data_IF_602232790970
#
_entry.id   IF_602232790970
#
_cell.length_a   1.000
_cell.length_b   1.000
_cell.length_c   1.000
_cell.angle_alpha   90.00
_cell.angle_beta   90.00
_cell.angle_gamma   90.00
#
_symmetry.space_group_name_H-M   'P 1'
#
loop_
_entity.id
_entity.type
_entity.pdbx_description
1 polymer ?
#
# COMPACT_ATOMS: atom_id res chain seq x y z
N UNK A 1 4.34 -17.84 -16.42
CA UNK A 1 3.47 -17.71 -15.13
C UNK A 1 4.09 -16.21 -14.62
N UNK A 2 2.94 -15.31 -14.44
CA UNK A 2 3.77 -14.32 -14.18
C UNK A 2 3.52 -14.10 -12.39
N UNK A 3 4.84 -13.00 -12.84
CA UNK A 3 5.40 -12.62 -11.37
C UNK A 3 4.44 -12.00 -10.22
N UNK A 4 3.66 -11.51 -10.58
CA UNK A 4 2.62 -10.62 -10.19
C UNK A 4 1.70 -11.22 -9.38
N UNK A 5 1.24 -12.45 -9.66
CA UNK A 5 0.08 -12.74 -8.56
C UNK A 5 0.67 -13.48 -7.35
N UNK A 6 1.83 -12.95 -6.71
CA UNK A 6 2.64 -12.89 -6.16
C UNK A 6 1.87 -13.11 -4.70
N UNK A 7 1.01 -11.75 -5.08
CA UNK A 7 0.27 -11.11 -3.64
C UNK A 7 -1.22 -11.63 -3.56
N UNK A 8 -1.21 -12.10 -4.88
CA UNK A 8 -2.92 -12.13 -4.75
C UNK A 8 -3.74 -12.96 -3.90
N UNK A 9 -2.71 -13.99 -3.34
CA UNK A 9 -3.26 -14.76 -1.76
C UNK A 9 -3.18 -13.25 -0.78
N UNK A 10 -2.22 -13.15 -0.70
CA UNK A 10 -2.62 -12.36 0.95
C UNK A 10 -3.71 -11.05 0.55
N UNK A 11 -3.58 -10.63 -0.60
CA UNK A 11 -4.73 -8.81 -1.06
C UNK A 11 -5.70 -10.06 -0.66
N UNK A 12 -6.21 -11.23 -1.22
CA UNK A 12 -7.42 -12.37 -0.89
C UNK A 12 -7.98 -12.52 0.60
N UNK A 13 -6.43 -12.52 1.01
CA UNK A 13 -6.81 -12.80 2.50
C UNK A 13 -7.40 -11.30 3.50
N UNK A 14 -6.34 -10.15 3.05
CA UNK A 14 -6.50 -8.93 3.40
C UNK A 14 -7.96 -8.48 3.79
N UNK A 15 -8.74 -8.89 2.06
CA UNK A 15 -9.81 -8.19 2.01
C UNK A 15 -11.24 -9.15 2.44
N UNK A 16 -11.08 -10.02 2.68
CA UNK A 16 -12.04 -11.65 3.69
C UNK A 16 -11.74 -10.68 5.04
N UNK A 17 -10.58 -10.33 5.48
CA UNK A 17 -10.43 -9.85 6.94
C UNK A 17 -11.17 -8.23 6.87
N UNK A 18 -11.39 -7.67 5.73
CA UNK A 18 -12.17 -6.38 5.96
C UNK A 18 -13.47 -6.80 6.05
N UNK A 19 -13.76 -7.64 5.53
CA UNK A 19 -14.98 -7.92 5.60
C UNK A 19 -16.04 -8.82 6.51
N UNK A 20 -15.34 -8.52 7.50
CA UNK A 20 -15.37 -9.22 8.80
C UNK A 20 -16.30 -8.34 9.98
N UNK A 21 -16.99 -8.54 10.87
CA UNK A 21 -17.85 -8.19 11.38
C UNK A 21 -16.78 -6.76 12.60
N UNK A 22 -15.19 -7.36 12.61
CA UNK A 22 -14.43 -6.53 13.28
C UNK A 22 -13.75 -5.58 13.09
N UNK A 23 -14.14 -5.12 11.93
CA UNK A 23 -13.74 -4.00 11.09
C UNK A 23 -14.78 -2.71 11.05
N UNK A 24 -16.17 -3.28 10.98
CA UNK A 24 -17.62 -3.06 10.82
C UNK A 24 -17.53 -2.59 9.36
N UNK A 25 -18.73 -2.12 8.40
CA UNK A 25 -19.28 -1.85 7.27
C UNK A 25 -18.14 -1.37 6.50
N UNK A 26 -17.89 -2.33 5.63
CA UNK A 26 -16.73 -1.35 4.55
C UNK A 26 -17.62 -0.60 3.89
N UNK A 27 -17.38 0.82 3.45
CA UNK A 27 -17.94 1.51 2.49
C UNK A 27 -16.89 2.47 1.64
N UNK A 28 -17.53 2.30 0.30
CA UNK A 28 -16.32 2.46 -1.05
C UNK A 28 -16.87 4.41 -0.72
N UNK A 29 -16.05 5.17 -0.28
CA UNK A 29 -16.23 6.22 -0.69
C UNK A 29 -16.72 6.89 -1.83
N UNK A 30 -17.20 8.36 -2.28
CA UNK A 30 -17.13 8.68 -3.32
C UNK A 30 -15.82 8.91 -4.52
N UNK A 31 -15.60 8.78 -5.08
CA UNK A 31 -14.94 8.82 -6.36
C UNK A 31 -14.09 10.91 -7.09
N UNK A 32 -13.30 10.70 -7.09
CA UNK A 32 -12.92 12.08 -7.84
C UNK A 32 -13.23 13.14 -7.30
N UNK A 33 -13.01 13.30 -6.05
CA UNK A 33 -12.85 14.18 -5.10
C UNK A 33 -11.25 15.40 -5.32
N UNK A 34 -11.30 16.07 -5.19
CA UNK A 34 -9.54 17.04 -5.52
C UNK A 34 -9.08 17.59 -4.18
N UNK A 35 -8.10 17.86 -4.04
CA UNK A 35 -7.63 18.42 -3.24
C UNK A 35 -6.40 19.08 -3.41
N UNK A 36 -5.83 20.17 -2.51
CA UNK A 36 -4.60 20.66 -3.09
C UNK A 36 -2.93 19.69 -3.04
N UNK A 37 -2.79 19.53 -4.22
CA UNK A 37 -0.93 19.07 -3.54
C UNK A 37 0.03 19.69 -3.64
N UNK A 38 0.51 19.79 -2.62
CA UNK A 38 1.93 20.56 -2.40
C UNK A 38 2.82 20.05 -3.44
N UNK A 39 4.15 21.01 -3.79
CA UNK A 39 5.53 20.71 -4.54
C UNK A 39 5.73 19.74 -3.47
N UNK A 40 6.52 19.88 -2.14
CA UNK A 40 7.20 19.17 -1.06
C UNK A 40 6.07 19.42 0.18
N UNK A 41 6.57 18.59 1.22
CA UNK A 41 5.75 18.19 2.18
C UNK A 41 5.67 19.47 3.69
N UNK A 42 4.44 19.52 3.55
CA UNK A 42 3.82 20.66 4.32
C UNK A 42 4.06 20.40 5.87
N UNK A 43 5.17 20.78 6.30
CA UNK A 43 5.40 20.81 8.01
C UNK A 43 3.77 21.10 8.67
N UNK A 44 3.35 20.00 9.52
CA UNK A 44 2.32 20.19 10.53
C UNK A 44 3.02 20.30 11.59
N UNK A 45 2.59 20.90 12.43
CA UNK A 45 3.32 20.87 14.09
C UNK A 45 2.68 20.85 14.53
N UNK A 46 2.94 20.29 16.01
CA UNK A 46 1.93 19.85 16.98
C UNK A 46 0.79 21.14 17.65
N UNK A 47 1.27 22.33 17.65
CA UNK A 47 0.39 23.20 17.69
C UNK A 47 -0.92 23.62 17.08
N UNK A 48 -0.56 23.21 15.24
CA UNK A 48 -1.37 23.43 14.24
C UNK A 48 -2.23 22.32 13.97
N UNK A 49 -2.06 21.00 14.70
CA UNK A 49 -2.80 19.47 14.03
C UNK A 49 -3.92 19.80 15.25
N UNK A 50 -4.60 19.06 14.33
CA UNK A 50 -5.62 18.31 14.94
C UNK A 50 -5.69 17.09 15.85
N UNK A 51 -5.36 16.32 15.17
CA UNK A 51 -5.21 14.91 16.12
C UNK A 51 -4.21 14.41 14.82
N UNK A 52 -3.15 13.10 15.57
CA UNK A 52 -2.51 12.13 14.49
C UNK A 52 -3.03 10.72 14.24
N UNK A 53 -3.11 10.40 13.15
CA UNK A 53 -2.99 9.04 12.78
C UNK A 53 -1.77 8.54 13.13
N UNK A 54 -1.67 7.50 13.94
CA UNK A 54 -0.92 6.37 14.36
C UNK A 54 -0.26 7.10 15.26
N UNK A 55 -0.38 8.25 15.96
CA UNK A 55 0.44 8.81 16.83
C UNK A 55 0.74 8.54 18.27
N UNK A 56 1.93 8.71 18.82
CA UNK A 56 2.98 8.32 20.25
C UNK A 56 2.30 6.94 20.08
N UNK A 57 2.10 5.88 21.10
CA UNK A 57 1.27 4.12 20.92
C UNK A 57 0.47 3.83 20.05
N UNK A 58 0.10 4.76 19.32
CA UNK A 58 -1.15 4.10 18.50
C UNK A 58 -0.56 2.93 17.62
N UNK A 59 -1.45 2.45 16.67
CA UNK A 59 -0.66 1.74 15.20
C UNK A 59 -0.91 2.23 14.13
N UNK A 60 0.44 2.40 13.36
CA UNK A 60 0.47 2.97 12.26
C UNK A 60 0.36 2.54 10.85
N UNK A 61 -0.24 1.29 10.57
CA UNK A 61 0.25 0.45 9.55
C UNK A 61 -0.08 1.24 8.14
N UNK A 62 0.83 0.46 7.62
CA UNK A 62 1.18 0.87 5.57
C UNK A 62 1.25 -0.38 5.09
N UNK A 63 0.93 -0.73 3.88
CA UNK A 63 1.11 -1.64 3.31
C UNK A 63 0.60 -1.39 1.41
N UNK A 64 1.60 -2.28 0.96
CA UNK A 64 1.58 -2.02 -0.53
C UNK A 64 1.71 -3.43 -1.14
N UNK A 65 0.61 -3.80 -2.34
CA UNK A 65 0.59 -5.18 -3.19
C UNK A 65 0.41 -4.63 -4.46
N UNK A 66 0.82 -6.06 -5.13
CA UNK A 66 0.85 -5.47 -6.63
C UNK A 66 -0.12 -7.01 -7.38
N UNK A 67 -0.73 -6.55 -8.23
CA UNK A 67 -1.01 -7.71 -8.75
C UNK A 67 -1.82 -7.24 -10.59
N UNK A 68 -2.05 -8.18 -11.40
CA UNK A 68 -1.88 -8.08 -12.75
C UNK A 68 -3.62 -8.72 -12.83
N UNK A 69 -4.28 -8.99 -11.73
CA UNK A 69 -5.74 -10.01 -11.73
C UNK A 69 -6.40 -9.07 -11.35
N UNK A 70 -7.84 -8.66 -12.19
CA UNK A 70 -8.99 -8.05 -12.23
C UNK A 70 -9.90 -8.47 -11.38
N UNK A 71 -9.86 -9.79 -10.80
CA UNK A 71 -10.79 -10.42 -9.72
C UNK A 71 -9.74 -9.79 -7.84
N UNK A 72 -8.59 -9.86 -7.74
CA UNK A 72 -8.37 -9.06 -7.15
C UNK A 72 -8.48 -7.36 -6.89
N UNK A 73 -8.07 -6.91 -7.97
CA UNK A 73 -8.64 -4.89 -8.34
C UNK A 73 -8.92 -5.29 -9.35
N UNK A 74 -10.63 -4.86 -9.11
CA UNK A 74 -11.27 -4.57 -10.37
C UNK A 74 -11.02 -3.07 -10.99
N UNK A 75 -11.05 -2.34 -10.23
CA UNK A 75 -11.19 -1.17 -10.76
C UNK A 75 -10.73 -0.05 -9.39
N UNK A 76 -10.59 1.42 -9.74
CA UNK A 76 -9.85 2.34 -8.75
C UNK A 76 -11.02 2.84 -7.92
N UNK A 77 -10.78 2.53 -6.70
CA UNK A 77 -11.83 2.80 -4.93
C UNK A 77 -11.12 3.08 -3.95
N UNK A 78 -11.29 4.16 -3.40
CA UNK A 78 -11.37 4.59 -2.04
C UNK A 78 -12.37 3.39 -0.89
N UNK A 79 -11.68 3.05 0.09
CA UNK A 79 -12.95 2.42 0.69
C UNK A 79 -12.36 2.95 2.39
N UNK A 80 -13.14 2.85 3.25
CA UNK A 80 -13.24 3.28 4.54
C UNK A 80 -13.76 2.69 5.69
N UNK A 81 -13.31 1.85 6.70
CA UNK A 81 -13.85 0.97 7.41
C UNK A 81 -13.65 1.97 9.25
N UNK A 82 -14.60 2.45 9.51
CA UNK A 82 -14.85 3.60 10.58
C UNK A 82 -14.74 4.79 10.44
N UNK A 83 -14.28 6.00 11.22
CA UNK A 83 -14.49 7.10 11.45
C UNK A 83 -13.73 7.92 10.13
N UNK A 84 -14.30 8.53 9.33
CA UNK A 84 -13.40 9.84 8.48
C UNK A 84 -13.00 11.04 8.97
N UNK A 85 -11.55 11.48 8.08
CA UNK A 85 -10.95 12.28 8.90
C UNK A 85 -11.69 13.49 9.89
N UNK A 86 -13.15 13.99 9.14
CA UNK A 86 -13.94 15.10 10.04
C UNK A 86 -14.52 14.69 11.58
N UNK A 87 -14.42 13.13 11.72
CA UNK A 87 -15.74 12.56 12.32
C UNK A 87 -14.05 12.33 14.00
N UNK A 88 -13.09 12.22 13.07
CA UNK A 88 -11.70 11.87 14.54
C UNK A 88 -11.67 13.42 15.52
N UNK A 89 -11.67 13.26 16.66
CA UNK A 89 -11.29 14.05 17.58
C UNK A 89 -9.88 13.82 18.45
N UNK A 90 -9.39 12.90 18.21
CA UNK A 90 -8.31 12.62 18.92
C UNK A 90 -7.32 11.61 18.71
N UNK A 91 -5.89 11.34 18.72
CA UNK A 91 -5.13 10.27 17.80
C UNK A 91 -5.40 9.25 18.11
N UNK A 92 -5.27 8.15 16.90
CA UNK A 92 -6.06 7.29 16.62
C UNK A 92 -5.22 6.25 16.32
N UNK A 93 -5.45 4.76 16.21
CA UNK A 93 -4.63 3.76 15.51
C UNK A 93 -5.35 4.01 14.06
N UNK A 94 -4.44 3.73 13.11
CA UNK A 94 -4.83 3.43 11.45
C UNK A 94 -4.23 2.62 11.10
N UNK A 95 -4.77 2.46 9.48
CA UNK A 95 -4.07 1.37 8.64
C UNK A 95 -4.39 1.52 7.47
N UNK A 96 -3.57 1.94 6.61
CA UNK A 96 -3.54 2.20 4.93
C UNK A 96 -2.89 0.75 3.96
N UNK A 97 -4.01 0.29 3.30
CA UNK A 97 -3.30 -0.66 2.54
C UNK A 97 -4.02 -0.36 0.76
N UNK A 98 -2.59 -0.55 -0.22
CA UNK A 98 -3.04 -0.28 -0.85
C UNK A 98 -2.51 -1.29 -2.46
N UNK A 99 -3.85 -1.49 -2.77
CA UNK A 99 -4.01 -2.94 -4.01
C UNK A 99 -3.88 -1.84 -5.40
N UNK A 100 -2.66 -2.43 -6.24
CA UNK A 100 -2.20 -1.54 -7.30
C UNK A 100 -2.61 -2.84 -8.37
N UNK A 101 -3.35 -2.55 -9.01
CA UNK A 101 -3.54 -3.87 -11.05
C UNK A 101 -2.50 -3.33 -11.57
N UNK A 102 -1.54 -3.70 -12.17
CA UNK A 102 -0.36 -3.42 -13.14
C UNK A 102 -1.15 -4.20 -14.10
N UNK A 103 -0.86 -3.37 -15.44
CA UNK A 103 -1.57 -3.33 -16.93
C UNK A 103 -0.11 -4.31 -17.15
N UNK A 104 -1.54 -5.55 -17.32
CA UNK A 104 -0.46 -6.83 -17.98
C UNK A 104 -0.19 -7.32 -18.97
N UNK A 105 -0.27 -6.47 -19.88
CA UNK A 105 0.65 -6.42 -21.35
C UNK A 105 1.68 -5.48 -21.40
N UNK A 106 1.47 -4.74 -20.48
CA UNK A 106 2.91 -3.95 -20.40
C UNK A 106 4.24 -4.60 -19.19
N UNK A 107 3.56 -5.01 -18.49
CA UNK A 107 4.48 -6.03 -17.25
C UNK A 107 5.10 -7.41 -18.23
N UNK A 108 4.00 -7.65 -18.94
CA UNK A 108 5.03 -9.21 -19.78
C UNK A 108 5.66 -8.73 -20.97
N UNK A 109 5.74 -7.35 -21.43
CA UNK A 109 6.84 -7.04 -22.54
C UNK A 109 7.93 -6.52 -21.88
N UNK A 110 7.91 -5.95 -20.62
CA UNK A 110 9.16 -5.11 -20.09
C UNK A 110 9.91 -6.37 -19.03
N UNK A 111 8.99 -7.57 -18.74
CA UNK A 111 9.67 -9.20 -17.90
C UNK A 111 10.34 -9.77 -19.22
N UNK A 112 9.93 -9.94 -20.11
CA UNK A 112 10.02 -10.78 -21.54
C UNK A 112 11.63 -9.94 -22.63
N UNK A 113 11.36 -9.12 -21.92
CA UNK A 113 12.79 -7.86 -22.31
C UNK A 113 14.12 -7.96 -21.06
N UNK A 114 13.74 -7.93 -19.81
CA UNK A 114 14.78 -7.73 -19.11
C UNK A 114 13.78 -7.68 -17.56
N UNK A 115 14.45 -8.61 -17.08
CA UNK A 115 13.62 -8.73 -15.21
C UNK A 115 14.51 -7.56 -14.33
N UNK A 116 15.45 -6.77 -14.73
CA UNK A 116 16.15 -6.05 -13.66
C UNK A 116 14.17 -4.69 -14.44
N UNK A 117 14.09 -4.31 -15.77
CA UNK A 117 12.96 -3.71 -16.12
C UNK A 117 12.12 -3.99 -15.08
N UNK A 118 11.30 -4.92 -15.13
CA UNK A 118 10.33 -5.72 -14.26
C UNK A 118 10.39 -4.75 -12.69
N UNK A 119 11.71 -4.67 -11.42
CA UNK A 119 12.12 -4.54 -10.81
C UNK A 119 11.60 -2.71 -10.82
N UNK A 120 12.98 -2.29 -11.46
CA UNK A 120 12.65 -0.84 -11.68
C UNK A 120 11.02 -0.47 -11.83
N UNK A 121 10.38 -0.57 -13.04
CA UNK A 121 8.73 -0.54 -12.46
C UNK A 121 8.06 -0.46 -11.14
N UNK A 122 8.16 -1.59 -11.01
CA UNK A 122 7.98 -2.04 -9.39
C UNK A 122 8.27 -0.83 -8.39
N UNK A 123 9.47 -0.56 -8.24
CA UNK A 123 10.44 0.41 -7.42
C UNK A 123 9.56 1.56 -7.42
N UNK A 124 9.53 1.66 -8.89
CA UNK A 124 9.04 3.33 -9.53
C UNK A 124 7.45 3.56 -9.34
N UNK A 125 6.68 2.64 -8.89
CA UNK A 125 5.28 2.87 -8.83
C UNK A 125 5.17 2.64 -6.85
N UNK A 126 6.03 2.06 -5.86
CA UNK A 126 6.07 2.03 -4.88
C UNK A 126 6.78 3.30 -4.66
N UNK A 127 7.27 3.59 -5.16
CA UNK A 127 7.62 5.79 -5.01
C UNK A 127 7.24 6.49 -4.85
N UNK A 128 6.11 6.29 -5.85
CA UNK A 128 4.80 6.98 -5.75
C UNK A 128 4.17 7.84 -4.37
N UNK A 129 4.24 7.15 -3.35
CA UNK A 129 3.42 7.28 -1.78
C UNK A 129 4.32 8.45 -1.30
N UNK A 130 5.94 8.60 -1.35
CA UNK A 130 6.60 9.47 -0.59
C UNK A 130 6.78 10.65 -1.51
N UNK A 131 5.76 10.77 -2.90
CA UNK A 131 5.81 12.24 -3.76
C UNK A 131 4.47 12.72 -3.67
N UNK A 132 3.48 12.27 -2.81
CA UNK A 132 2.34 13.09 -3.11
C UNK A 132 2.01 14.09 -1.31
N UNK A 133 1.82 15.16 -1.85
CA UNK A 133 1.70 15.86 -0.25
C UNK A 133 0.11 16.76 -0.30
N UNK A 134 -0.61 16.39 0.20
CA UNK A 134 -1.83 16.83 -0.09
C UNK A 134 -2.13 17.62 1.46
N UNK A 135 -2.25 19.13 1.33
CA UNK A 135 -1.90 20.32 1.88
C UNK A 135 -2.63 19.90 3.02
N UNK A 136 -1.43 20.05 4.39
CA UNK A 136 -2.21 19.65 5.80
C UNK A 136 -2.36 18.27 6.35
N UNK A 137 -1.79 16.88 5.17
CA UNK A 137 -2.02 15.73 5.54
C UNK A 137 -0.67 15.38 5.87
N UNK A 138 0.17 15.66 6.82
CA UNK A 138 1.66 14.84 6.54
C UNK A 138 1.72 13.63 6.94
N UNK A 139 2.12 13.20 5.89
CA UNK A 139 2.93 11.46 6.61
C UNK A 139 3.65 11.37 6.37
N UNK A 140 4.15 10.58 7.46
CA UNK A 140 5.98 10.13 7.93
C UNK A 140 5.92 8.45 7.55
N UNK A 141 6.22 8.27 6.21
CA UNK A 141 6.29 6.85 5.30
C UNK A 141 7.36 6.57 6.34
N UNK A 142 7.75 5.44 6.71
CA UNK A 142 9.26 4.35 7.15
C UNK A 142 8.60 2.71 6.78
N UNK A 143 9.38 2.40 5.76
CA UNK A 143 8.97 1.47 4.78
C UNK A 143 9.29 0.35 5.98
N UNK A 144 10.77 0.34 6.42
CA UNK A 144 11.42 -0.26 7.22
C UNK A 144 10.73 -0.74 8.93
N UNK A 145 9.60 -0.18 8.88
CA UNK A 145 9.02 -0.35 10.73
C UNK A 145 7.05 -0.32 9.96
N UNK A 146 6.71 -0.87 8.81
CA UNK A 146 5.78 -0.94 7.86
C UNK A 146 4.74 0.54 8.88
N UNK A 147 5.03 1.56 9.11
CA UNK A 147 4.57 2.70 9.33
C UNK A 147 4.28 3.58 8.76
N UNK A 148 3.27 4.47 9.08
CA UNK A 148 3.24 5.97 8.00
C UNK A 148 2.22 6.79 9.63
N UNK A 149 2.74 7.08 10.20
CA UNK A 149 2.05 8.02 11.11
C UNK A 149 1.56 9.12 10.69
N UNK A 150 0.21 9.84 10.74
CA UNK A 150 0.28 10.79 9.50
C UNK A 150 -0.49 12.23 10.71
N UNK A 151 -0.28 13.12 10.72
CA UNK A 151 -0.06 14.43 11.07
C UNK A 151 -1.47 15.26 10.17
N UNK A 152 -2.66 15.79 10.97
CA UNK A 152 -3.98 16.39 10.55
C UNK A 152 -4.08 17.74 10.98
N UNK A 153 -3.89 18.75 9.69
CA UNK A 153 -3.96 19.83 10.37
C UNK A 153 -4.96 20.53 10.84
N UNK A 154 -5.01 21.24 11.60
CA UNK A 154 -6.71 21.62 12.27
C UNK A 154 -7.52 22.94 10.69
N UNK A 155 -6.40 23.43 10.16
CA UNK A 155 -7.10 23.61 8.84
C UNK A 155 -7.82 23.14 8.06
N UNK A 156 -7.41 21.91 7.71
CA UNK A 156 -7.37 21.03 6.46
C UNK A 156 -9.05 20.21 6.88
N UNK A 157 -9.09 19.84 8.51
CA UNK A 157 -10.20 19.61 8.57
C UNK A 157 -11.44 20.79 8.73
N UNK A 158 -11.40 22.03 8.93
CA UNK A 158 -12.14 23.33 8.47
C UNK A 158 -12.28 23.61 7.55
N UNK A 159 -11.01 23.08 6.46
CA UNK A 159 -11.68 23.03 4.66
C UNK A 159 -12.93 21.71 4.39
N UNK A 160 -12.82 21.06 5.32
CA UNK A 160 -13.76 19.51 4.86
C UNK A 160 -13.09 18.79 4.46
N UNK A 161 -11.78 18.45 4.41
CA UNK A 161 -10.66 17.07 4.14
C UNK A 161 -11.29 16.02 4.32
N UNK A 162 -11.64 14.72 3.63
CA UNK A 162 -11.84 13.27 4.05
C UNK A 162 -10.90 12.26 3.28
N UNK A 163 -11.09 11.20 3.71
CA UNK A 163 -9.61 10.12 2.97
C UNK A 163 -10.13 9.66 1.62
N UNK A 164 -11.34 10.07 1.47
CA UNK A 164 -12.31 10.34 -0.18
C UNK A 164 -11.14 11.43 -0.64
N UNK A 165 -11.07 12.63 -0.52
CA UNK A 165 -10.12 13.49 -1.24
C UNK A 165 -8.58 12.93 -1.01
N UNK A 166 -8.08 12.25 0.10
CA UNK A 166 -7.14 11.73 -0.02
C UNK A 166 -6.68 10.68 -0.85
N UNK A 167 -7.40 9.67 -0.82
CA UNK A 167 -7.44 8.46 -1.72
C UNK A 167 -7.66 8.52 -3.22
N UNK A 168 -8.64 9.56 -3.34
CA UNK A 168 -8.45 10.25 -4.64
C UNK A 168 -7.21 10.79 -5.47
N UNK A 169 -6.31 11.94 -5.04
CA UNK A 169 -5.56 12.11 -5.20
C UNK A 169 -4.19 11.33 -5.00
N UNK A 170 -4.18 10.19 -4.11
CA UNK A 170 -3.00 8.90 -4.06
C UNK A 170 -3.43 8.19 -5.48
N UNK A 171 -5.20 7.88 -6.24
CA UNK A 171 -5.36 6.82 -6.87
C UNK A 171 -4.82 7.59 -8.32
N UNK A 172 -4.89 9.28 -8.42
CA UNK A 172 -4.63 10.07 -9.45
C UNK A 172 -3.06 10.26 -9.85
N UNK A 173 -2.30 10.51 -8.82
CA UNK A 173 -0.86 10.10 -8.95
C UNK A 173 -0.09 8.87 -9.24
N UNK A 174 -1.03 7.47 -8.62
CA UNK A 174 -0.20 6.06 -9.63
C UNK A 174 -0.94 6.13 -10.81
N UNK A 175 -2.06 6.35 -11.11
CA UNK A 175 -2.52 6.48 -12.63
C UNK A 175 -1.57 7.04 -13.73
N UNK A 176 -1.43 8.26 -13.31
CA UNK A 176 -0.19 8.66 -14.07
C UNK A 176 0.81 7.81 -15.06
N UNK A 177 1.10 6.73 -14.25
CA UNK A 177 2.10 5.68 -14.64
C UNK A 177 1.35 4.78 -15.88
N UNK A 178 2.04 4.69 -16.69
CA UNK A 178 1.90 3.35 -17.76
C UNK A 178 1.55 2.30 -17.31
N UNK A 179 2.62 1.74 -15.97
CA UNK A 179 2.40 0.51 -15.76
C UNK A 179 1.31 0.34 -14.88
N UNK A 180 0.34 1.42 -13.99
CA UNK A 180 -0.96 0.94 -13.77
C UNK A 180 -2.31 1.09 -14.30
N UNK A 181 -2.98 0.20 -13.73
CA UNK A 181 -4.15 -0.34 -14.50
C UNK A 181 -5.24 0.21 -13.16
N UNK A 182 -5.36 -0.06 -12.20
CA UNK A 182 -6.21 -0.01 -11.32
C UNK A 182 -6.20 0.34 -9.88
N UNK A 183 -6.35 1.50 -9.03
CA UNK A 183 -5.70 1.30 -7.78
C UNK A 183 -7.08 1.31 -6.21
N UNK A 184 -6.79 0.31 -6.08
CA UNK A 184 -7.63 0.46 -4.18
C UNK A 184 -7.09 0.42 -3.14
N UNK A 185 -7.33 1.49 -2.47
CA UNK A 185 -7.09 2.13 -1.30
C UNK A 185 -8.05 2.22 0.04
N UNK A 186 -7.55 1.40 0.53
CA UNK A 186 -8.47 0.79 2.19
C UNK A 186 -7.58 1.96 3.46
N UNK A 187 -8.89 2.70 3.98
CA UNK A 187 -8.60 3.48 4.97
C UNK A 187 -9.20 2.44 6.19
N UNK A 188 -8.26 2.21 7.22
CA UNK A 188 -9.09 1.61 8.40
C UNK A 188 -8.84 2.87 9.92
N UNK A 189 -9.63 2.81 10.06
CA UNK A 189 -9.85 3.84 11.52
C UNK A 189 -10.90 3.45 12.49
N UNK A 190 -11.70 2.17 12.15
CA UNK A 190 -12.41 1.84 13.13
C UNK A 190 -11.64 1.26 15.18
N UNK A 191 -12.02 1.46 15.96
CA UNK A 191 -11.19 1.57 17.34
C UNK A 191 -11.62 -0.29 17.68
N UNK A 192 -12.37 -1.05 17.03
CA UNK A 192 -12.64 -2.23 16.80
C UNK A 192 -11.64 -3.61 15.99
N UNK A 193 -11.10 -3.05 15.16
CA UNK A 193 -10.03 -3.47 14.23
C UNK A 193 -8.78 -3.87 15.04
N UNK A 194 -8.49 -5.44 14.76
CA UNK A 194 -7.47 -6.27 15.26
C UNK A 194 -6.14 -5.33 14.37
N UNK A 195 -5.55 -4.17 15.18
CA UNK A 195 -4.26 -3.63 14.37
C UNK A 195 -3.34 -4.67 14.37
N UNK A 196 -3.28 -5.70 15.37
CA UNK A 196 -1.78 -6.45 15.74
C UNK A 196 -1.90 -7.65 14.11
N UNK A 197 -3.24 -8.11 14.18
CA UNK A 197 -3.47 -8.98 12.86
C UNK A 197 -3.34 -8.44 11.41
N UNK A 198 -3.92 -7.47 11.27
CA UNK A 198 -3.67 -6.08 10.08
C UNK A 198 -2.05 -6.10 10.27
N UNK A 199 -1.11 -5.83 11.11
CA UNK A 199 0.48 -5.76 11.02
C UNK A 199 1.09 -7.23 10.74
N UNK A 200 0.86 -8.47 11.12
CA UNK A 200 1.01 -9.43 10.84
C UNK A 200 0.69 -9.57 8.83
N UNK A 201 -0.39 -9.28 8.72
CA UNK A 201 -0.41 -9.40 7.48
C UNK A 201 0.23 -8.25 6.69
N UNK A 202 0.33 -6.78 7.05
CA UNK A 202 1.58 -6.02 6.24
C UNK A 202 2.60 -6.18 6.02
N UNK A 203 2.99 -6.89 6.85
CA UNK A 203 4.50 -7.54 7.48
C UNK A 203 5.02 -8.72 6.24
N UNK A 204 4.13 -9.80 6.19
CA UNK A 204 3.93 -10.56 5.21
C UNK A 204 3.96 -10.22 3.80
N UNK A 205 3.17 -9.05 4.00
CA UNK A 205 3.46 -8.09 2.33
C UNK A 205 4.83 -7.67 1.97
N UNK A 206 5.46 -7.15 2.92
CA UNK A 206 6.83 -6.50 2.81
C UNK A 206 7.99 -7.49 2.81
N UNK A 207 7.60 -8.82 3.47
CA UNK A 207 8.63 -9.79 3.35
C UNK A 207 8.88 -10.17 2.22
N UNK A 208 7.35 -10.43 1.50
CA UNK A 208 7.16 -10.72 0.07
C UNK A 208 8.09 -9.73 -0.98
N UNK A 209 7.89 -8.12 -0.71
CA UNK A 209 8.57 -7.77 -1.24
C UNK A 209 10.18 -7.38 -1.29
N UNK A 210 10.32 -8.14 0.21
CA UNK A 210 12.11 -7.91 0.34
C UNK A 210 12.49 -9.34 -0.25
N UNK A 211 12.10 -10.56 -0.11
CA UNK A 211 12.31 -11.43 -1.04
C UNK A 211 12.56 -11.39 -2.57
N UNK A 212 11.60 -10.45 -3.04
CA UNK A 212 11.34 -10.14 -5.07
C UNK A 212 12.57 -9.11 -4.88
N UNK A 213 12.89 -8.10 -3.77
CA UNK A 213 13.98 -7.22 -4.03
C UNK A 213 15.55 -8.18 -3.97
N UNK A 214 15.27 -9.01 -2.83
CA UNK A 214 16.98 -9.68 -3.02
C UNK A 214 17.08 -10.85 -4.21
N UNK A 215 15.67 -11.09 -4.46
CA UNK A 215 15.82 -11.87 -5.89
C UNK A 215 16.38 -11.36 -6.78
N UNK A 216 16.08 -9.93 -7.24
CA UNK A 216 16.44 -9.25 -8.01
C UNK A 216 17.88 -8.24 -7.82
N UNK A 217 18.39 -8.56 -6.82
CA UNK A 217 19.89 -7.84 -6.23
C UNK A 217 20.96 -8.59 -6.42
N UNK A 218 20.87 -9.96 -6.88
CA UNK A 218 21.73 -11.35 -7.24
C UNK A 218 22.77 -10.92 -5.76
N UNK A 219 22.40 -10.39 -4.71
CA UNK A 219 22.92 -10.67 -3.55
C UNK A 219 23.69 -11.95 -3.26
N UNK A 220 23.01 -13.27 -2.99
CA UNK A 220 23.65 -14.21 -3.04
C UNK A 220 22.11 -15.31 -3.42
N UNK A 221 22.67 -16.18 -4.33
CA UNK A 221 22.20 -16.89 -4.94
C UNK A 221 22.07 -18.66 -4.54
N UNK A 222 23.06 -18.70 -3.47
CA UNK A 222 22.80 -20.02 -2.47
C UNK A 222 21.73 -20.20 -1.64
N UNK A 223 20.44 -20.76 -2.15
CA UNK A 223 19.21 -20.94 -1.57
C UNK A 223 19.29 -21.80 0.05
N UNK A 224 20.43 -22.65 -0.20
CA UNK A 224 20.41 -23.61 0.75
C UNK A 224 20.87 -22.86 2.25
N UNK A 225 21.52 -21.40 2.12
CA UNK A 225 21.71 -20.70 3.31
C UNK A 225 20.49 -19.29 3.65
N UNK A 226 19.62 -18.89 2.17
CA UNK A 226 18.63 -18.10 2.09
C UNK A 226 17.90 -18.36 3.66
N UNK A 227 17.65 -17.20 4.46
CA UNK A 227 16.32 -17.01 5.32
C UNK A 227 15.17 -16.73 4.70
N UNK A 228 14.73 -16.51 3.25
CA UNK A 228 13.79 -16.42 2.81
C UNK A 228 13.38 -17.30 2.31
N UNK A 229 13.81 -19.11 2.52
CA UNK A 229 13.41 -19.82 1.86
C UNK A 229 11.91 -20.33 1.99
N UNK A 230 11.28 -20.20 2.88
CA UNK A 230 10.68 -21.04 3.58
C UNK A 230 8.96 -20.36 2.86
N UNK A 231 9.36 -18.93 2.69
CA UNK A 231 8.57 -18.03 2.25
C UNK A 231 8.15 -18.15 0.95
N UNK A 232 9.80 -17.90 0.37
CA UNK A 232 9.75 -18.73 -1.01
C UNK A 232 8.98 -20.22 -1.46
N UNK A 233 9.40 -20.89 -0.62
CA UNK A 233 8.21 -22.26 -0.81
C UNK A 233 7.10 -22.24 -0.81
N UNK A 234 6.70 -21.73 0.08
CA UNK A 234 5.26 -21.44 0.26
C UNK A 234 4.43 -20.51 -0.95
N UNK A 235 5.20 -19.91 -1.59
CA UNK A 235 4.71 -19.08 -2.88
C UNK A 235 5.19 -19.67 -4.31
N UNK A 236 4.22 -20.35 -4.81
CA UNK A 236 4.81 -20.77 -6.17
C UNK A 236 4.95 -20.05 -7.02
N UNK A 237 4.89 -18.85 -7.18
CA UNK A 237 5.01 -17.49 -8.15
C UNK A 237 6.50 -17.20 -7.97
N UNK A 238 7.13 -17.42 -6.91
CA UNK A 238 8.50 -16.77 -6.28
C UNK A 238 9.55 -17.94 -6.87
N UNK A 239 9.04 -19.51 -6.78
CA UNK A 239 9.75 -20.90 -7.25
C UNK A 239 10.23 -20.65 -8.70
N UNK A 240 9.25 -20.09 -9.69
CA UNK A 240 8.84 -20.06 -10.85
C UNK A 240 9.65 -18.53 -11.77
N UNK A 241 10.00 -17.79 -10.59
CA UNK A 241 10.83 -16.62 -10.83
C UNK A 241 12.07 -16.67 -10.48
N UNK A 242 12.70 -17.58 -9.76
CA UNK A 242 13.63 -17.79 -9.02
C UNK A 242 14.39 -18.85 -10.58
N UNK A 243 12.98 -19.79 -10.77
CA UNK A 243 13.97 -20.76 -12.05
C UNK A 243 14.34 -19.87 -13.39
N UNK A 244 13.46 -19.31 -13.52
CA UNK A 244 13.78 -18.34 -14.74
C UNK A 244 14.84 -17.39 -14.49
N UNK A 245 15.17 -16.68 -13.53
CA UNK A 245 16.14 -15.77 -13.21
C UNK A 245 17.42 -17.03 -13.02
N UNK A 246 17.59 -18.27 -12.70
CA UNK A 246 18.96 -18.82 -12.46
C UNK A 246 18.91 -19.41 -14.40
N UNK A 247 18.18 -19.41 -15.16
CA UNK A 247 18.42 -20.00 -16.70
C UNK A 247 18.57 -19.23 -17.63
N UNK A 248 19.41 -17.70 -17.09
CA UNK A 248 20.07 -16.78 -17.46
C UNK A 248 21.44 -16.78 -17.62
#
# INVERSE_FOLDING_TARGET
>A
MQVLSIYDKDISELKKCFNSDAYGNIKKLPSDKSWEVTAQESLVLKRDMAYELGGGMNKAISSIAFTTSSECVSDDGVYLMGEDLQDIKEDISYARFTFIRLNESYIKDIQEKNAEALHAALRAVDYVRYHNFPKGYMMRISSVKEREPVRVSKQAIADGMTFSHIGSEMINAYRKRKEVEAVQIYFLTSKTADYELLYDKAHRIEQITDSLNHMFNGLVMDCSSCKSRELCDEIDGMKELHKNLSSI
#
